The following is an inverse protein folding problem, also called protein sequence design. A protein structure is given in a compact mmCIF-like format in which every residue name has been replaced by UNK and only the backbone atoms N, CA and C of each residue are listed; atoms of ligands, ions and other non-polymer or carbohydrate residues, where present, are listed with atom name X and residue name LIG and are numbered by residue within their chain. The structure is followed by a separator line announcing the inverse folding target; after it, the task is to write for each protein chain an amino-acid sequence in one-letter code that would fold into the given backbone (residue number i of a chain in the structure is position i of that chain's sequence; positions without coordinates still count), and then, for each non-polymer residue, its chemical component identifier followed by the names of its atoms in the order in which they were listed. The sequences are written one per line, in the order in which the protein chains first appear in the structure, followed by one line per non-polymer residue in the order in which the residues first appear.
data_IF_512820991310
#
_entry.id   IF_512820991310
#
_cell.length_a   1.000
_cell.length_b   1.000
_cell.length_c   1.000
_cell.angle_alpha   90.00
_cell.angle_beta   90.00
_cell.angle_gamma   90.00
#
_symmetry.space_group_name_H-M   'P 1'
#
loop_
_entity.id
_entity.type
_entity.pdbx_description
1 polymer ?
#
# COMPACT_ATOMS: atom_id res chain seq x y z
N UNK A 1 -7.36 -6.18 10.59
CA UNK A 1 -6.42 -6.46 9.75
C UNK A 1 -5.41 -4.62 10.20
N UNK A 2 -4.18 -5.14 10.14
CA UNK A 2 -3.03 -3.78 10.36
C UNK A 2 -1.94 -3.73 8.88
N UNK A 3 -1.86 -3.38 8.10
CA UNK A 3 -0.81 -3.62 7.33
C UNK A 3 0.61 -1.90 7.20
N UNK A 4 1.38 -2.64 7.45
CA UNK A 4 2.43 -1.71 8.03
C UNK A 4 3.61 -2.40 6.90
N UNK A 5 4.29 -1.22 5.89
CA UNK A 5 5.45 -1.27 5.34
C UNK A 5 6.57 -0.41 5.55
N UNK A 6 7.71 -1.25 6.00
CA UNK A 6 8.76 -0.42 6.36
C UNK A 6 9.06 0.19 5.23
N UNK A 7 9.65 1.27 5.03
CA UNK A 7 10.16 1.86 4.00
C UNK A 7 12.06 1.87 4.33
N UNK A 8 12.55 2.50 5.26
CA UNK A 8 13.89 2.75 6.37
C UNK A 8 13.77 2.48 7.28
N UNK A 9 15.01 2.38 7.77
CA UNK A 9 15.55 2.15 9.61
C UNK A 9 16.07 3.60 9.80
N UNK A 10 16.36 4.64 8.54
CA UNK A 10 17.28 6.19 8.71
C UNK A 10 15.80 6.82 9.53
N UNK A 11 16.32 7.63 10.46
CA UNK A 11 14.89 8.57 11.11
C UNK A 11 16.24 9.86 11.20
N UNK A 12 14.77 11.00 11.43
CA UNK A 12 15.53 12.19 11.87
C UNK A 12 15.42 12.74 13.34
N UNK A 13 16.75 12.79 13.83
CA UNK A 13 16.52 12.92 15.05
C UNK A 13 16.38 14.59 15.94
N UNK A 14 15.15 15.63 16.02
CA UNK A 14 15.13 16.64 16.47
C UNK A 14 16.28 17.00 17.48
N UNK A 15 17.57 17.84 17.41
CA UNK A 15 18.54 18.31 18.26
C UNK A 15 18.25 18.93 19.41
N UNK A 16 17.06 19.64 19.39
CA UNK A 16 16.26 20.07 20.68
C UNK A 16 15.88 19.48 21.82
N UNK A 17 15.09 18.80 21.25
CA UNK A 17 14.27 17.77 22.18
C UNK A 17 14.85 16.15 22.05
N UNK A 18 15.46 16.11 21.55
CA UNK A 18 16.08 14.65 21.27
C UNK A 18 15.27 13.45 20.52
N UNK A 19 14.24 14.56 20.13
CA UNK A 19 13.00 12.98 19.47
C UNK A 19 13.45 12.36 18.59
N UNK A 20 12.85 10.98 17.68
CA UNK A 20 12.60 11.03 16.63
C UNK A 20 11.31 11.23 15.59
N UNK A 21 11.30 12.16 14.81
CA UNK A 21 10.41 13.20 14.12
C UNK A 21 10.47 12.77 12.76
N UNK A 22 9.29 12.80 11.95
CA UNK A 22 8.97 12.99 10.80
C UNK A 22 8.88 14.23 9.78
N UNK A 23 7.61 14.26 9.01
CA UNK A 23 7.49 15.57 8.64
C UNK A 23 7.32 16.83 9.13
N UNK A 24 8.53 17.71 9.49
CA UNK A 24 8.11 18.35 10.31
C UNK A 24 8.69 19.91 9.20
N UNK A 25 7.66 20.01 8.59
CA UNK A 25 7.51 21.49 8.06
C UNK A 25 7.73 22.72 8.65
N UNK A 26 8.67 23.77 8.01
CA UNK A 26 9.24 24.62 8.42
C UNK A 26 10.00 24.82 9.71
N UNK A 27 11.00 23.75 10.00
CA UNK A 27 12.06 23.59 10.97
C UNK A 27 13.41 23.56 10.05
N UNK A 28 14.26 24.30 9.79
CA UNK A 28 15.58 24.27 9.12
C UNK A 28 16.40 22.70 9.51
N UNK A 29 16.80 21.99 8.20
CA UNK A 29 17.42 20.83 8.26
C UNK A 29 18.38 20.80 8.95
N UNK A 30 19.23 21.76 9.52
CA UNK A 30 20.23 21.48 9.82
C UNK A 30 20.37 21.68 11.55
N UNK A 31 19.07 21.46 12.17
CA UNK A 31 18.51 21.44 13.65
C UNK A 31 17.97 19.52 13.56
N UNK A 32 18.30 19.16 12.65
CA UNK A 32 18.13 17.69 12.72
C UNK A 32 19.75 16.58 12.48
N UNK A 33 19.47 15.52 13.09
CA UNK A 33 20.05 14.25 12.67
C UNK A 33 19.82 13.21 12.20
N UNK A 34 19.89 13.10 11.43
CA UNK A 34 19.70 11.85 10.48
C UNK A 34 20.83 10.57 10.79
N UNK A 35 20.17 9.79 11.33
CA UNK A 35 20.61 8.45 11.62
C UNK A 35 19.63 7.21 11.63
N UNK A 36 20.38 6.00 11.48
CA UNK A 36 20.00 4.41 11.63
C UNK A 36 19.95 4.02 12.96
N UNK A 37 18.36 3.87 12.76
CA UNK A 37 17.92 2.93 14.12
C UNK A 37 18.19 1.56 13.99
N UNK A 38 18.82 0.56 14.90
CA UNK A 38 19.13 -0.11 15.64
C UNK A 38 18.34 -1.45 15.33
N UNK A 39 18.17 -2.99 15.23
CA UNK A 39 17.55 -3.79 15.31
C UNK A 39 16.94 -4.00 16.63
N UNK A 40 17.29 -3.58 17.75
CA UNK A 40 16.50 -3.60 19.09
C UNK A 40 15.83 -2.59 19.53
N UNK A 41 16.18 -1.25 18.73
CA UNK A 41 15.10 0.30 18.59
C UNK A 41 13.86 -0.16 18.43
N UNK A 42 14.17 -0.77 17.06
CA UNK A 42 12.89 -0.44 16.56
C UNK A 42 12.08 -2.06 17.27
N UNK A 43 12.48 -3.15 17.58
CA UNK A 43 11.82 -4.29 18.15
C UNK A 43 11.50 -3.26 19.31
N UNK A 44 11.94 -3.25 20.23
CA UNK A 44 11.42 -2.96 21.08
C UNK A 44 9.77 -1.50 21.38
N UNK A 45 9.96 -0.70 20.41
CA UNK A 45 9.48 0.02 20.09
C UNK A 45 8.09 -0.56 19.51
N UNK A 46 8.25 -0.98 19.22
CA UNK A 46 7.46 -1.84 17.48
C UNK A 46 6.67 -3.20 18.68
N UNK A 47 7.25 -4.00 19.75
CA UNK A 47 6.51 -4.64 20.78
C UNK A 47 6.06 -3.74 21.50
N UNK A 48 6.14 -2.92 21.80
CA UNK A 48 5.32 -1.96 22.93
C UNK A 48 3.99 -1.56 22.24
N UNK A 49 3.70 -1.33 21.48
CA UNK A 49 3.30 -0.97 20.44
C UNK A 49 2.19 -1.99 20.01
N UNK A 50 2.41 -2.77 19.47
CA UNK A 50 1.61 -3.87 19.32
C UNK A 50 0.80 -4.94 20.61
N UNK A 51 2.00 -4.80 21.70
CA UNK A 51 1.02 -5.22 22.85
C UNK A 51 -0.09 -4.10 23.26
N UNK A 52 0.02 -3.10 23.28
CA UNK A 52 -1.24 -2.07 23.22
C UNK A 52 -2.18 -1.86 22.66
N UNK A 53 -2.30 -2.42 21.50
CA UNK A 53 -3.02 -2.62 20.07
C UNK A 53 -3.59 -3.96 20.26
N UNK A 54 -2.99 -5.09 20.76
CA UNK A 54 -3.29 -6.47 21.16
C UNK A 54 -4.60 -6.12 22.64
N UNK A 55 -4.17 -5.27 23.40
CA UNK A 55 -4.92 -5.12 24.63
C UNK A 55 -6.08 -4.41 24.52
N UNK A 56 -6.18 -3.42 23.21
CA UNK A 56 -7.61 -3.05 22.66
C UNK A 56 -8.26 -3.84 21.74
N UNK A 57 -7.48 -5.04 20.90
CA UNK A 57 -8.40 -5.55 19.90
C UNK A 57 -7.13 -6.85 19.87
N UNK A 58 -7.49 -7.98 20.72
CA UNK A 58 -6.82 -9.03 20.56
C UNK A 58 -6.87 -9.95 19.23
N UNK A 59 -7.99 -10.16 18.45
CA UNK A 59 -7.89 -10.37 17.36
C UNK A 59 -6.99 -9.65 16.30
N UNK A 60 -6.61 -8.70 16.37
CA UNK A 60 -5.32 -7.94 15.20
C UNK A 60 -4.46 -8.79 14.84
N UNK A 61 -4.75 -8.35 13.22
CA UNK A 61 -3.53 -9.40 12.70
C UNK A 61 -2.66 -8.29 11.89
N UNK A 62 -1.25 -8.55 12.13
CA UNK A 62 -0.80 -7.33 11.51
C UNK A 62 0.37 -7.97 10.68
N UNK A 63 0.44 -7.32 9.43
CA UNK A 63 0.66 -7.51 8.20
C UNK A 63 1.99 -6.80 7.86
N UNK A 64 3.29 -7.51 7.93
CA UNK A 64 4.52 -6.42 7.74
C UNK A 64 4.85 -6.43 6.36
N UNK A 65 5.45 -5.92 5.65
CA UNK A 65 6.35 -6.08 4.71
C UNK A 65 7.36 -5.20 4.42
N UNK A 66 8.62 -5.05 3.90
CA UNK A 66 9.43 -4.37 3.77
C UNK A 66 9.10 -3.82 2.32
N UNK A 67 9.14 -1.91 1.62
CA UNK A 67 9.25 -1.84 0.96
C UNK A 67 10.20 -2.11 -0.49
N UNK A 68 9.91 -2.32 -1.82
CA UNK A 68 10.51 -2.20 -2.32
C UNK A 68 11.60 -1.12 -3.07
N UNK A 69 11.18 -0.18 -3.02
CA UNK A 69 11.74 0.99 -3.26
C UNK A 69 13.11 1.18 -2.70
N UNK A 70 14.51 2.04 -3.29
CA UNK A 70 15.58 2.12 -3.10
C UNK A 70 15.42 3.53 -2.91
N UNK A 71 15.86 3.65 -1.43
CA UNK A 71 16.74 4.22 -0.48
C UNK A 71 18.33 4.74 -1.00
N UNK A 72 18.64 5.54 -1.99
CA UNK A 72 19.95 5.62 -2.67
C UNK A 72 20.59 6.63 -2.11
N UNK A 73 20.00 8.05 -1.51
CA UNK A 73 20.16 9.29 -1.11
C UNK A 73 21.79 8.80 -0.01
N UNK A 74 21.63 7.44 0.16
CA UNK A 74 22.97 7.03 1.32
C UNK A 74 23.53 6.24 1.04
N UNK A 75 23.43 5.85 -0.68
CA UNK A 75 24.19 4.88 -1.08
C UNK A 75 23.71 3.73 -0.93
N UNK A 76 23.84 2.43 -2.37
CA UNK A 76 23.56 1.08 -2.17
C UNK A 76 23.54 0.39 -1.00
N UNK A 77 24.78 -0.11 -0.63
CA UNK A 77 25.20 -0.36 0.51
C UNK A 77 24.52 0.19 1.99
N UNK A 78 24.24 1.16 2.30
CA UNK A 78 23.29 1.79 3.02
C UNK A 78 21.49 1.21 3.24
N UNK A 79 21.41 1.42 2.16
CA UNK A 79 20.20 1.45 2.06
C UNK A 79 19.86 -0.79 2.28
N UNK A 80 20.75 -0.99 1.25
CA UNK A 80 20.75 -2.80 1.81
C UNK A 80 20.73 -2.85 3.46
N UNK A 81 21.91 -2.00 4.13
CA UNK A 81 22.28 -2.51 5.46
C UNK A 81 20.72 -2.31 6.33
N UNK A 82 20.05 -0.88 5.60
CA UNK A 82 18.65 -0.62 6.27
C UNK A 82 17.42 -1.45 6.10
N UNK A 83 17.52 -2.02 5.27
CA UNK A 83 16.57 -3.15 4.88
C UNK A 83 16.78 -4.34 5.35
N UNK A 84 18.11 -4.66 5.39
CA UNK A 84 18.26 -5.75 6.66
C UNK A 84 18.06 -5.35 8.29
N UNK A 85 18.12 -4.42 8.40
CA UNK A 85 17.61 -4.08 9.57
C UNK A 85 15.97 -4.06 9.95
N UNK A 86 15.53 -3.91 8.99
CA UNK A 86 13.50 -3.90 9.18
C UNK A 86 13.42 -5.23 8.73
N UNK A 87 14.50 -6.58 8.45
CA UNK A 87 13.75 -8.05 8.35
C UNK A 87 13.82 -8.02 9.25
N UNK A 88 15.46 -7.93 10.25
CA UNK A 88 15.79 -8.60 11.33
C UNK A 88 14.82 -8.06 12.38
N UNK A 89 14.22 -6.64 12.43
CA UNK A 89 13.07 -6.25 12.93
C UNK A 89 11.82 -7.17 13.33
N UNK A 90 11.62 -6.94 12.21
CA UNK A 90 10.14 -8.21 11.36
C UNK A 90 10.37 -8.99 11.89
N UNK A 91 10.96 -10.35 11.47
CA UNK A 91 11.66 -11.80 12.26
C UNK A 91 11.81 -11.61 13.67
N UNK A 92 11.79 -10.29 14.36
CA UNK A 92 11.63 -10.41 15.94
C UNK A 92 10.69 -10.54 16.33
N UNK A 93 9.96 -9.17 15.88
CA UNK A 93 7.91 -8.97 15.51
C UNK A 93 7.56 -10.68 15.90
N UNK A 94 7.66 -11.45 14.83
CA UNK A 94 6.64 -12.60 14.42
C UNK A 94 7.36 -13.59 15.57
N UNK A 95 8.93 -13.17 15.85
CA UNK A 95 8.98 -14.35 17.23
C UNK A 95 8.69 -13.87 18.24
N UNK A 96 8.30 -12.81 18.67
CA UNK A 96 7.58 -11.95 19.66
C UNK A 96 5.97 -12.59 20.10
N UNK A 97 5.15 -12.35 18.90
CA UNK A 97 3.85 -11.91 18.35
C UNK A 97 3.68 -13.25 17.25
N UNK A 98 3.81 -14.57 17.51
CA UNK A 98 3.46 -15.40 16.10
C UNK A 98 1.68 -15.55 15.96
N UNK A 99 1.14 -15.36 16.58
CA UNK A 99 -0.47 -15.79 15.96
C UNK A 99 -0.58 -14.15 16.08
N UNK A 100 0.12 -12.66 15.47
CA UNK A 100 -0.37 -11.69 15.48
C UNK A 100 0.27 -10.59 14.32
N UNK A 101 2.07 -11.18 14.54
CA UNK A 101 2.51 -10.77 13.26
C UNK A 101 2.74 -11.60 12.34
N UNK A 102 2.86 -11.44 10.91
CA UNK A 102 3.04 -11.62 9.92
C UNK A 102 3.89 -11.10 8.96
N UNK A 103 4.38 -11.44 7.47
CA UNK A 103 5.14 -10.69 6.93
C UNK A 103 4.73 -11.11 5.34
N UNK A 104 5.21 -10.67 4.36
CA UNK A 104 4.81 -10.31 2.94
C UNK A 104 5.87 -9.91 2.47
N UNK A 105 6.44 -11.01 1.53
CA UNK A 105 7.30 -10.63 0.76
C UNK A 105 7.76 -9.96 -0.15
N UNK A 106 7.59 -8.57 -0.31
CA UNK A 106 6.94 -7.35 -1.40
C UNK A 106 8.75 -7.17 -1.73
N UNK A 107 9.66 -6.58 -0.74
CA UNK A 107 11.25 -6.43 -1.22
C UNK A 107 11.45 -7.79 -2.30
N UNK A 108 11.77 -8.78 -1.70
CA UNK A 108 11.96 -9.84 -2.45
C UNK A 108 11.48 -10.67 -3.12
N UNK A 109 10.32 -10.07 -3.63
CA UNK A 109 9.92 -10.22 -5.12
C UNK A 109 9.78 -9.47 -6.03
N UNK A 110 10.52 -8.43 -5.44
CA UNK A 110 10.70 -6.93 -6.16
C UNK A 110 12.52 -7.53 -6.74
N UNK A 111 13.13 -7.96 -5.65
CA UNK A 111 14.72 -8.56 -5.88
C UNK A 111 14.46 -9.67 -6.66
N UNK A 112 14.26 -10.24 -6.47
CA UNK A 112 14.49 -11.78 -6.65
C UNK A 112 13.55 -12.41 -7.83
N UNK A 113 12.20 -12.30 -7.65
CA UNK A 113 11.28 -12.74 -9.27
C UNK A 113 11.14 -11.35 -10.26
N UNK A 114 11.63 -9.79 -9.91
CA UNK A 114 10.89 -8.64 -10.85
C UNK A 114 12.84 -8.43 -11.09
N UNK A 115 13.63 -8.95 -11.17
CA UNK A 115 15.11 -8.44 -11.29
C UNK A 115 15.74 -7.65 -11.94
N UNK A 116 15.11 -7.44 -12.93
CA UNK A 116 15.34 -6.38 -14.03
C UNK A 116 14.81 -4.77 -14.12
N UNK A 117 15.88 -4.16 -14.54
CA UNK A 117 16.01 -2.86 -14.55
C UNK A 117 14.20 -2.58 -14.62
N UNK A 118 13.62 -3.52 -16.45
CA UNK A 118 12.67 -3.03 -16.79
C UNK A 118 11.56 -2.50 -15.69
N UNK A 119 11.51 -3.08 -14.49
CA UNK A 119 10.59 -3.16 -13.51
C UNK A 119 11.29 -2.13 -12.45
N UNK A 120 11.62 -1.34 -12.67
CA UNK A 120 12.20 0.17 -12.74
C UNK A 120 11.23 1.31 -12.96
N UNK A 121 10.85 2.49 -12.56
CA UNK A 121 10.98 3.54 -13.51
C UNK A 121 12.17 4.47 -13.89
N UNK A 122 12.04 5.18 -14.57
CA UNK A 122 13.35 5.68 -15.33
C UNK A 122 14.07 6.31 -14.17
N UNK A 123 14.01 6.91 -12.88
CA UNK A 123 14.46 6.75 -11.90
C UNK A 123 15.36 5.92 -11.13
N UNK A 124 15.24 4.72 -11.05
CA UNK A 124 15.72 3.43 -11.14
C UNK A 124 15.60 3.45 -9.69
N UNK A 125 14.61 3.87 -9.33
CA UNK A 125 14.31 3.93 -7.62
C UNK A 125 13.11 3.08 -7.17
N UNK A 126 12.24 3.72 -8.05
CA UNK A 126 10.66 3.59 -8.12
C UNK A 126 9.40 2.18 -8.67
N UNK A 127 8.94 0.94 -8.50
CA UNK A 127 8.54 0.10 -9.55
C UNK A 127 7.39 0.56 -10.20
N UNK A 128 8.02 0.15 -11.55
CA UNK A 128 6.74 0.30 -12.69
C UNK A 128 5.28 0.03 -11.98
N UNK A 129 4.42 0.30 -12.56
CA UNK A 129 3.12 -0.41 -12.87
C UNK A 129 2.89 -1.67 -12.84
N UNK A 130 3.61 -2.48 -14.06
CA UNK A 130 3.80 -3.73 -14.12
C UNK A 130 4.11 -4.59 -13.01
N UNK A 131 5.63 -3.92 -12.38
CA UNK A 131 5.74 -4.80 -10.88
C UNK A 131 5.04 -4.79 -10.04
N UNK A 132 4.40 -2.93 -9.55
CA UNK A 132 3.32 -2.92 -8.60
C UNK A 132 2.15 -4.05 -8.93
N UNK A 133 1.81 -4.67 -10.39
CA UNK A 133 0.31 -5.04 -10.52
C UNK A 133 1.34 -6.38 -10.14
N UNK A 134 1.97 -6.97 -10.30
CA UNK A 134 2.41 -8.18 -10.28
C UNK A 134 2.78 -8.72 -8.62
N UNK A 135 3.40 -7.75 -7.85
CA UNK A 135 3.38 -7.85 -6.29
C UNK A 135 1.87 -7.58 -5.66
N UNK A 136 1.06 -7.40 -6.56
CA UNK A 136 -0.47 -6.95 -5.78
C UNK A 136 -1.05 -8.18 -6.25
N UNK A 137 -0.79 -8.82 -8.08
CA UNK A 137 -1.23 -10.44 -8.12
C UNK A 137 -0.79 -11.16 -7.02
N UNK A 138 0.83 -11.04 -6.78
CA UNK A 138 0.96 -11.84 -5.42
C UNK A 138 0.26 -12.16 -4.24
N UNK A 139 0.29 -10.81 -3.55
CA UNK A 139 -0.51 -10.47 -2.77
C UNK A 139 -2.00 -11.00 -2.19
N UNK A 140 -2.73 -10.40 -3.73
CA UNK A 140 -4.58 -11.10 -3.57
C UNK A 140 -4.10 -12.81 -3.83
N UNK A 141 -3.72 -13.52 -4.22
CA UNK A 141 -3.41 -14.74 -4.66
C UNK A 141 -3.18 -15.57 -3.25
N UNK A 142 -1.83 -14.95 -2.06
CA UNK A 142 -1.99 -15.22 -0.88
C UNK A 142 -2.95 -15.26 0.12
N UNK A 143 -3.66 -14.01 0.19
CA UNK A 143 -4.29 -13.44 1.19
C UNK A 143 -5.66 -13.24 1.10
N UNK A 144 -6.22 -13.25 -0.33
CA UNK A 144 -7.62 -13.43 -0.49
C UNK A 144 -8.29 -14.55 -0.82
N UNK A 145 -9.67 -14.94 -0.46
CA UNK A 145 -10.66 -15.73 -0.73
C UNK A 145 -10.82 -15.97 -2.27
N UNK A 146 -11.32 -16.94 -2.31
CA UNK A 146 -12.02 -16.75 -3.92
C UNK A 146 -13.12 -16.19 -4.32
N UNK A 147 -13.99 -16.03 -3.17
CA UNK A 147 -15.25 -15.09 -3.08
C UNK A 147 -14.47 -13.67 -3.03
N UNK A 148 -13.59 -13.00 -2.61
CA UNK A 148 -13.38 -11.85 -2.51
C UNK A 148 -12.16 -11.65 -4.29
N UNK A 149 -11.62 -12.46 -4.50
CA UNK A 149 -10.79 -12.31 -5.53
C UNK A 149 -12.14 -12.53 -6.88
N UNK A 150 -13.54 -13.06 -7.03
CA UNK A 150 -14.27 -13.38 -7.97
C UNK A 150 -14.69 -11.59 -7.56
N UNK A 151 -15.39 -10.64 -6.38
CA UNK A 151 -15.90 -9.59 -6.18
C UNK A 151 -15.00 -8.45 -7.26
N UNK A 152 -13.33 -8.95 -6.91
CA UNK A 152 -12.35 -8.08 -7.66
C UNK A 152 -12.72 -8.19 -9.05
N UNK A 153 -12.75 -8.87 -9.78
CA UNK A 153 -13.02 -9.31 -11.34
C UNK A 153 -14.06 -8.26 -11.47
N UNK A 154 -15.37 -8.45 -10.84
CA UNK A 154 -16.58 -8.29 -11.60
C UNK A 154 -16.35 -6.69 -11.34
N UNK A 155 -15.74 -6.50 -10.45
CA UNK A 155 -15.33 -4.65 -10.15
C UNK A 155 -14.71 -4.35 -11.02
N UNK A 156 -13.36 -4.59 -11.77
CA UNK A 156 -12.80 -4.61 -12.16
C UNK A 156 -12.73 -4.27 -13.93
N UNK A 157 -14.49 -4.64 -13.93
CA UNK A 157 -14.87 -4.38 -15.56
C UNK A 157 -15.81 -2.86 -15.35
N UNK A 158 -16.15 -2.82 -14.14
CA UNK A 158 -17.41 -1.62 -13.70
C UNK A 158 -16.11 -0.15 -13.30
N UNK A 159 -14.95 -0.78 -13.00
CA UNK A 159 -14.02 0.38 -12.58
C UNK A 159 -13.27 0.67 -14.14
N UNK A 160 -13.08 -0.18 -14.98
CA UNK A 160 -12.67 1.01 -16.41
C UNK A 160 -14.03 0.96 -17.17
N UNK A 161 -14.96 1.17 -16.97
CA UNK A 161 -16.18 1.93 -17.38
C UNK A 161 -15.81 3.30 -16.84
N UNK A 162 -15.65 3.29 -15.68
CA UNK A 162 -15.76 4.63 -14.59
C UNK A 162 -14.44 5.53 -15.42
N UNK A 163 -13.60 4.78 -15.54
CA UNK A 163 -12.32 5.33 -15.85
C UNK A 163 -12.46 6.25 -17.50
N UNK A 164 -13.73 5.43 -18.04
CA UNK A 164 -13.37 5.72 -19.54
C UNK A 164 -13.47 7.34 -20.05
N UNK A 165 -12.76 7.76 -20.74
CA UNK A 165 -12.77 9.70 -21.23
C UNK A 165 -13.44 9.38 -22.46
N UNK A 166 -14.78 9.90 -22.68
CA UNK A 166 -15.14 10.36 -23.81
C UNK A 166 -14.30 11.22 -25.23
N UNK A 167 -14.17 10.45 -26.41
CA UNK A 167 -14.15 11.33 -27.63
C UNK A 167 -14.82 12.89 -27.76
N UNK A 168 -16.32 12.33 -27.34
CA UNK A 168 -17.37 13.36 -27.56
C UNK A 168 -18.68 13.19 -26.02
N UNK A 169 -18.47 13.75 -25.41
CA UNK A 169 -18.83 13.95 -24.25
C UNK A 169 -20.51 14.05 -24.26
N UNK A 170 -20.89 14.42 -25.53
CA UNK A 170 -21.90 15.06 -25.39
C UNK A 170 -23.33 13.84 -27.07
N UNK A 171 -22.26 12.82 -26.94
CA UNK A 171 -22.80 12.30 -28.00
C UNK A 171 -24.01 11.09 -27.24
N UNK A 172 -25.12 10.65 -28.38
CA UNK A 172 -26.32 9.50 -27.74
C UNK A 172 -25.36 8.89 -27.44
N UNK A 173 -23.89 8.59 -27.90
CA UNK A 173 -23.36 6.98 -27.74
C UNK A 173 -23.20 6.75 -26.14
N UNK A 174 -22.40 7.83 -25.64
CA UNK A 174 -21.77 8.47 -24.27
C UNK A 174 -22.78 8.02 -23.35
N UNK A 175 -24.24 8.67 -23.66
CA UNK A 175 -25.15 8.83 -22.63
C UNK A 175 -25.44 7.37 -22.85
N UNK A 176 -25.85 6.58 -23.44
CA UNK A 176 -26.23 4.98 -23.50
C UNK A 176 -25.23 4.06 -22.99
N UNK A 177 -23.88 4.64 -22.82
CA UNK A 177 -22.89 4.10 -21.93
C UNK A 177 -23.07 4.01 -20.54
N UNK A 178 -23.32 6.20 -20.41
CA UNK A 178 -23.37 5.84 -19.00
C UNK A 178 -24.60 5.05 -18.33
N UNK A 179 -25.33 5.31 -19.06
CA UNK A 179 -26.98 4.27 -18.47
C UNK A 179 -26.33 2.60 -18.47
N UNK A 180 -25.98 2.42 -19.08
CA UNK A 180 -25.47 0.94 -18.81
C UNK A 180 -24.46 0.43 -17.75
N UNK A 181 -23.69 1.44 -17.74
CA UNK A 181 -22.61 1.65 -16.61
C UNK A 181 -23.29 1.37 -15.12
N UNK A 182 -24.64 2.23 -15.14
CA UNK A 182 -24.95 2.53 -14.13
C UNK A 182 -25.47 0.79 -13.77
N UNK A 183 -26.96 0.59 -14.66
CA UNK A 183 -27.26 -1.03 -14.80
C UNK A 183 -26.10 -2.39 -14.64
N UNK A 184 -25.09 -1.49 -14.86
CA UNK A 184 -23.55 -2.83 -13.99
C UNK A 184 -23.42 -2.63 -13.12
N UNK A 185 -23.36 -1.35 -12.53
CA UNK A 185 -23.17 -1.09 -10.62
C UNK A 185 -24.20 -1.59 -9.86
N UNK A 186 -25.69 -1.64 -10.47
CA UNK A 186 -26.68 -2.12 -10.00
C UNK A 186 -26.94 -3.74 -10.11
N UNK A 187 -26.41 -4.49 -10.65
CA UNK A 187 -26.78 -5.68 -10.88
C UNK A 187 -25.24 -6.28 -9.66
N UNK A 188 -24.07 -5.21 -9.72
CA UNK A 188 -22.93 -5.35 -8.79
C UNK A 188 -23.32 -5.62 -7.44
N UNK A 189 -23.89 -4.40 -7.05
CA UNK A 189 -24.71 -3.82 -5.69
C UNK A 189 -25.66 -5.31 -5.36
N UNK A 190 -26.65 -5.74 -6.31
CA UNK A 190 -27.47 -6.63 -6.01
C UNK A 190 -27.27 -7.77 -5.61
N UNK A 191 -25.94 -8.40 -6.21
CA UNK A 191 -24.60 -9.42 -6.22
C UNK A 191 -24.36 -9.17 -4.54
N UNK A 192 -24.06 -8.58 -4.23
CA UNK A 192 -22.59 -7.90 -3.34
C UNK A 192 -23.40 -6.86 -2.33
N UNK A 193 -24.77 -7.33 -1.87
CA UNK A 193 -25.32 -6.35 -0.90
C UNK A 193 -24.73 -5.50 0.21
N UNK A 194 -23.30 -6.31 0.37
CA UNK A 194 -23.04 -5.21 1.63
C UNK A 194 -21.53 -4.29 1.17
N UNK A 195 -21.42 -3.91 -0.27
CA UNK A 195 -20.22 -3.22 -1.15
C UNK A 195 -21.70 -2.01 -1.36
N UNK A 196 -21.26 -0.91 -0.84
CA UNK A 196 -21.54 0.48 -0.96
C UNK A 196 -21.08 1.21 -2.56
N UNK A 197 -22.09 1.38 -3.36
CA UNK A 197 -21.75 1.90 -4.46
C UNK A 197 -22.47 3.23 -4.69
N UNK A 198 -22.94 3.81 -3.56
CA UNK A 198 -23.30 5.27 -3.58
C UNK A 198 -22.45 6.36 -4.76
N UNK A 199 -21.27 6.36 -4.09
CA UNK A 199 -20.34 7.45 -4.52
C UNK A 199 -20.05 7.50 -6.02
N UNK A 200 -20.35 6.15 -6.64
CA UNK A 200 -20.19 6.26 -8.06
C UNK A 200 -21.40 6.57 -8.83
N UNK A 201 -22.46 5.59 -8.28
CA UNK A 201 -23.84 5.80 -8.80
C UNK A 201 -23.89 7.66 -9.09
N UNK A 202 -23.99 8.52 -7.45
CA UNK A 202 -24.27 10.01 -8.06
C UNK A 202 -23.11 10.71 -8.38
N UNK A 203 -22.05 10.19 -8.78
CA UNK A 203 -21.28 10.87 -9.79
C UNK A 203 -21.61 10.58 -11.47
N UNK A 204 -22.17 9.81 -11.70
CA UNK A 204 -22.45 8.80 -13.32
C UNK A 204 -24.27 9.90 -13.07
N UNK A 205 -24.74 9.79 -12.21
CA UNK A 205 -26.17 10.88 -12.14
C UNK A 205 -25.61 12.28 -12.40
N UNK A 206 -25.34 12.23 -11.82
CA UNK A 206 -24.72 14.07 -12.24
C UNK A 206 -23.90 14.53 -13.16
N UNK A 207 -23.01 13.59 -13.81
CA UNK A 207 -22.75 14.05 -14.85
C UNK A 207 -23.32 13.69 -16.21
N UNK A 208 -24.64 12.54 -16.24
CA UNK A 208 -25.67 12.93 -17.22
C UNK A 208 -26.46 13.73 -16.80
N UNK A 209 -26.76 14.24 -15.81
CA UNK A 209 -27.74 15.63 -15.67
C UNK A 209 -26.88 17.01 -16.09
N UNK A 210 -25.69 16.60 -16.51
CA UNK A 210 -24.64 17.50 -16.76
C UNK A 210 -24.52 17.57 -17.94
N UNK A 211 -24.58 16.72 -18.88
CA UNK A 211 -24.64 16.94 -20.53
C UNK A 211 -25.76 16.71 -21.22
#
# INVERSE_FOLDING_TARGET
FLLITFGTSYVFRWKETDEIVGNCHKIPANQFVRERLTVDEITLTWSKLIKRLLDSNPNLKILFTVSPIRHFKDGAHNNQLSKSILHLSIDNLMHQFPASAFYFPAYEIMMDELRDYRFYTDDMLHPTQLAQNYIWKRFRETYFSKETQNIIIDWKRIHQSLSHRPNNAYSDAYQKFLHRTIEEIEAFQNKYPFISCLKEKRSLTRLIQTL
#
